data_IF_515944545086
#
_entry.id   IF_515944545086
#
_cell.length_a   1.000
_cell.length_b   1.000
_cell.length_c   1.000
_cell.angle_alpha   90.00
_cell.angle_beta   90.00
_cell.angle_gamma   90.00
#
_symmetry.space_group_name_H-M   'P 1'
#
loop_
_entity.id
_entity.type
_entity.pdbx_description
1 polymer ?
#
# COMPACT_ATOMS: atom_id res chain seq x y z
N UNK A 1 8.54 45.27 32.43
CA UNK A 1 7.52 43.71 32.71
C UNK A 1 7.47 43.11 31.50
N UNK A 2 6.94 43.40 29.96
CA UNK A 2 6.74 43.04 29.03
C UNK A 2 8.01 42.17 28.24
N UNK A 3 9.49 42.48 28.07
CA UNK A 3 10.66 41.72 27.49
C UNK A 3 11.04 40.10 28.16
N UNK A 4 10.83 40.42 29.63
CA UNK A 4 10.96 39.12 30.28
C UNK A 4 10.20 37.90 30.08
N UNK A 5 8.63 38.08 29.65
CA UNK A 5 7.66 37.53 29.24
C UNK A 5 8.03 36.89 28.13
N UNK A 6 8.39 37.92 27.19
CA UNK A 6 8.58 37.17 25.64
C UNK A 6 9.51 36.63 25.23
N UNK A 7 10.97 36.88 26.39
CA UNK A 7 11.88 35.81 26.52
C UNK A 7 11.82 34.75 26.89
N UNK A 8 10.98 33.63 27.90
CA UNK A 8 10.17 33.03 28.55
C UNK A 8 9.32 31.93 27.86
N UNK A 9 8.70 33.15 26.69
CA UNK A 9 7.89 32.48 25.96
C UNK A 9 9.25 31.52 24.65
N UNK A 10 9.71 32.56 24.18
CA UNK A 10 10.54 32.12 23.24
C UNK A 10 11.78 31.11 23.58
N UNK A 11 11.98 30.70 25.13
CA UNK A 11 12.89 29.24 25.41
C UNK A 11 12.35 28.40 25.35
N UNK A 12 10.83 28.48 25.89
CA UNK A 12 9.74 27.29 26.03
C UNK A 12 9.76 26.99 25.23
N UNK A 13 9.20 27.81 23.33
CA UNK A 13 8.93 27.49 22.14
C UNK A 13 10.26 26.60 21.79
N UNK A 14 11.94 27.22 22.06
CA UNK A 14 13.26 26.75 21.36
C UNK A 14 13.51 25.07 21.94
N UNK A 15 12.68 25.20 23.22
CA UNK A 15 12.87 23.92 24.26
C UNK A 15 12.07 22.93 23.89
N UNK A 16 10.88 23.34 23.19
CA UNK A 16 10.01 22.43 22.76
C UNK A 16 10.66 21.63 20.95
N UNK A 17 10.90 22.78 20.46
CA UNK A 17 11.81 22.32 18.85
C UNK A 17 13.20 21.76 19.22
N UNK A 18 13.42 21.66 20.36
CA UNK A 18 14.48 21.29 20.35
C UNK A 18 14.70 19.88 21.05
N UNK A 19 13.69 19.13 21.46
CA UNK A 19 13.10 17.74 22.05
C UNK A 19 12.78 17.05 20.65
N UNK A 20 11.94 17.80 20.01
CA UNK A 20 11.23 17.24 18.77
C UNK A 20 12.52 16.74 18.12
N UNK A 21 12.44 15.38 18.09
CA UNK A 21 13.55 14.68 17.09
C UNK A 21 13.03 14.99 15.63
N UNK A 22 13.22 15.61 14.81
CA UNK A 22 12.42 15.65 13.20
C UNK A 22 12.52 14.41 12.36
N UNK A 23 13.71 13.43 12.92
CA UNK A 23 14.05 12.73 12.27
C UNK A 23 13.00 11.67 12.56
N UNK A 24 12.31 11.69 13.44
CA UNK A 24 11.42 10.63 13.80
C UNK A 24 10.05 10.65 13.43
N UNK A 25 9.70 11.79 13.20
CA UNK A 25 8.81 12.87 12.70
C UNK A 25 8.46 13.34 11.42
N UNK A 26 9.74 13.11 10.32
CA UNK A 26 9.98 13.50 9.32
C UNK A 26 8.81 12.61 8.02
N UNK A 27 8.69 11.72 8.25
CA UNK A 27 7.78 10.90 7.57
C UNK A 27 6.39 11.56 7.57
N UNK A 28 6.10 12.11 9.10
CA UNK A 28 4.84 12.53 9.24
C UNK A 28 4.54 13.64 9.04
N UNK A 29 5.55 14.72 8.98
CA UNK A 29 5.42 15.59 8.61
C UNK A 29 5.34 15.78 6.96
N UNK A 30 6.26 15.08 6.39
CA UNK A 30 6.39 14.76 4.66
C UNK A 30 5.00 14.33 3.78
N UNK A 31 4.41 13.99 5.28
CA UNK A 31 3.07 13.16 4.41
C UNK A 31 1.91 14.33 4.53
N UNK A 32 2.29 15.33 5.27
CA UNK A 32 1.22 16.36 5.95
C UNK A 32 1.44 17.42 5.07
N UNK A 33 2.59 17.56 4.94
CA UNK A 33 2.61 18.87 3.97
C UNK A 33 2.49 18.33 2.47
N UNK A 34 2.64 16.93 1.64
CA UNK A 34 2.35 16.87 0.16
C UNK A 34 0.83 16.84 0.46
N UNK A 35 0.12 16.39 1.23
CA UNK A 35 -1.56 16.20 1.42
C UNK A 35 -1.91 17.95 1.47
N UNK A 36 -1.30 18.77 2.54
CA UNK A 36 -1.70 20.13 2.29
C UNK A 36 -1.47 20.63 0.72
N UNK A 37 -0.20 20.16 0.29
CA UNK A 37 0.10 20.89 -0.79
C UNK A 37 -0.69 19.95 -2.24
N UNK A 38 -1.04 19.21 -2.13
CA UNK A 38 -2.04 18.15 -3.00
C UNK A 38 -3.57 18.80 -3.30
N UNK A 39 -3.69 19.45 -2.07
CA UNK A 39 -5.36 19.75 -1.46
C UNK A 39 -4.93 21.48 -2.21
N UNK A 40 -3.83 21.93 -2.61
CA UNK A 40 -3.97 23.49 -2.86
C UNK A 40 -4.10 23.62 -3.86
N UNK A 41 -3.05 22.51 -4.86
CA UNK A 41 -2.81 22.40 -6.23
C UNK A 41 -4.03 21.50 -7.10
N UNK A 42 -5.09 20.97 -5.95
CA UNK A 42 -5.98 19.73 -6.49
C UNK A 42 -7.41 20.24 -6.36
N UNK A 43 -7.41 21.47 -5.88
CA UNK A 43 -8.98 21.99 -5.22
C UNK A 43 -9.82 22.22 -7.00
N UNK A 44 -11.30 21.89 -6.79
CA UNK A 44 -11.60 21.55 -6.00
C UNK A 44 -11.91 19.93 -5.54
N UNK A 45 -10.95 19.68 -6.52
CA UNK A 45 -11.44 18.32 -7.16
C UNK A 45 -10.52 17.08 -6.20
N UNK A 46 -9.70 17.95 -5.44
CA UNK A 46 -8.82 16.48 -4.63
C UNK A 46 -9.55 15.87 -3.43
N UNK A 47 -10.35 17.21 -2.64
CA UNK A 47 -11.54 16.77 -1.23
C UNK A 47 -12.52 16.18 -2.08
N UNK A 48 -13.03 16.21 -3.05
CA UNK A 48 -13.83 15.46 -3.52
C UNK A 48 -14.13 14.09 -3.14
N UNK A 49 -15.30 13.51 -2.48
CA UNK A 49 -15.45 11.56 -1.19
C UNK A 49 -15.52 11.14 -3.21
N UNK A 50 -15.71 11.29 -4.17
CA UNK A 50 -15.56 10.42 -5.60
C UNK A 50 -13.84 10.01 -5.63
N UNK A 51 -12.47 11.06 -5.15
CA UNK A 51 -11.27 11.12 -5.32
C UNK A 51 -10.48 10.19 -4.20
N UNK A 52 -11.24 10.93 -3.05
CA UNK A 52 -10.59 10.11 -1.68
C UNK A 52 -11.32 8.70 -1.72
N UNK A 53 -12.52 8.18 -2.14
CA UNK A 53 -12.49 6.55 -2.34
C UNK A 53 -11.76 6.14 -3.34
N UNK A 54 -11.27 6.45 -4.53
CA UNK A 54 -10.45 6.18 -5.73
C UNK A 54 -8.81 6.07 -5.01
N UNK A 55 -8.41 6.93 -3.85
CA UNK A 55 -7.31 6.83 -3.37
C UNK A 55 -7.34 5.74 -2.35
N UNK A 56 -7.83 5.83 -1.42
CA UNK A 56 -8.56 4.86 -0.21
C UNK A 56 -8.82 3.13 -1.05
N UNK A 57 -9.20 3.04 -1.93
CA UNK A 57 -9.12 2.11 -3.29
C UNK A 57 -7.93 1.57 -3.97
N UNK A 58 -6.68 2.31 -4.24
CA UNK A 58 -5.73 2.09 -4.50
C UNK A 58 -4.39 1.69 -3.16
N UNK A 59 -4.90 2.78 -2.51
CA UNK A 59 -4.02 2.36 -0.96
C UNK A 59 -4.80 0.67 -0.68
N UNK A 60 -5.69 0.52 -0.52
CA UNK A 60 -6.06 -1.00 0.03
C UNK A 60 -5.51 -2.12 -1.00
N UNK A 61 -5.79 -1.64 -2.18
CA UNK A 61 -4.90 -3.17 -3.37
C UNK A 61 -3.51 -2.87 -2.61
N UNK A 62 -2.65 -2.06 -2.53
CA UNK A 62 -1.07 -1.66 -2.40
C UNK A 62 -0.93 -1.77 -1.61
N UNK A 63 -1.61 -1.81 -0.21
CA UNK A 63 -1.23 -2.24 1.28
C UNK A 63 -1.33 -4.13 1.60
N UNK A 64 -2.95 -4.46 0.59
CA UNK A 64 -2.58 -6.10 0.34
C UNK A 64 -1.16 -6.80 0.31
N UNK A 65 -1.37 -5.87 -0.80
CA UNK A 65 0.32 -6.90 -2.13
C UNK A 65 1.74 -6.71 -1.01
N UNK A 66 1.49 -5.49 -0.56
CA UNK A 66 2.65 -4.89 0.29
C UNK A 66 2.39 -5.84 2.19
N UNK A 67 1.27 -6.01 2.48
CA UNK A 67 1.42 -6.95 3.65
C UNK A 67 2.11 -8.58 3.42
N UNK A 68 1.81 -9.00 2.00
CA UNK A 68 2.59 -9.97 1.02
C UNK A 68 4.47 -10.28 1.07
N UNK A 69 4.40 -9.38 0.92
CA UNK A 69 5.83 -8.65 0.31
C UNK A 69 6.55 -8.73 2.02
N UNK A 70 6.04 -8.40 3.09
CA UNK A 70 6.90 -7.81 4.09
C UNK A 70 7.21 -9.66 4.81
N UNK A 71 6.29 -9.95 4.29
CA UNK A 71 6.57 -11.37 5.01
C UNK A 71 7.51 -12.35 3.73
N UNK A 72 7.59 -11.66 2.68
CA UNK A 72 8.99 -12.39 1.86
C UNK A 72 10.08 -11.92 2.40
N UNK A 73 9.82 -10.23 2.62
CA UNK A 73 11.42 -9.75 3.06
C UNK A 73 11.47 -10.43 4.57
N UNK A 74 10.69 -10.48 5.47
CA UNK A 74 11.31 -10.74 6.84
C UNK A 74 12.02 -12.45 6.50
N UNK A 75 11.63 -13.06 5.56
CA UNK A 75 12.29 -14.07 5.24
C UNK A 75 13.17 -14.57 4.24
N UNK A 76 13.86 -13.22 4.42
CA UNK A 76 14.94 -12.89 3.65
C UNK A 76 15.36 -13.37 2.06
N UNK A 77 13.71 -12.87 1.31
CA UNK A 77 13.61 -13.01 0.45
C UNK A 77 13.09 -11.52 -0.31
N UNK A 78 13.46 -11.27 -1.77
CA UNK A 78 12.74 -10.50 -2.65
C UNK A 78 12.22 -11.42 -3.89
N UNK A 79 10.65 -10.93 -3.49
CA UNK A 79 10.05 -11.25 -4.89
C UNK A 79 10.05 -10.28 -5.68
N UNK A 80 10.32 -10.60 -6.90
CA UNK A 80 10.07 -9.26 -8.29
C UNK A 80 8.66 -10.22 -9.06
N UNK A 81 8.62 -11.57 -8.96
CA UNK A 81 7.10 -12.20 -9.36
C UNK A 81 6.00 -11.13 -8.70
N UNK A 82 5.95 -10.45 -8.28
CA UNK A 82 4.79 -10.03 -7.61
C UNK A 82 3.68 -9.26 -8.33
N UNK A 83 4.27 -8.19 -9.55
CA UNK A 83 3.90 -7.30 -10.68
C UNK A 83 3.08 -8.29 -11.80
N UNK A 84 3.60 -9.26 -11.88
CA UNK A 84 3.64 -10.34 -13.10
C UNK A 84 2.13 -11.07 -12.56
N UNK A 85 2.77 -11.35 -11.23
CA UNK A 85 1.43 -12.47 -10.68
C UNK A 85 -0.05 -11.38 -10.34
N UNK A 86 0.44 -10.46 -9.70
CA UNK A 86 -0.85 -9.80 -9.92
C UNK A 86 -2.06 -9.02 -11.43
N UNK A 87 -0.84 -9.02 -12.14
CA UNK A 87 -1.49 -9.05 -13.58
C UNK A 87 -2.34 -10.11 -14.36
N UNK A 88 -1.52 -11.40 -13.65
CA UNK A 88 -1.99 -12.98 -14.37
C UNK A 88 -3.44 -13.32 -13.81
N UNK A 89 -3.11 -13.26 -12.53
CA UNK A 89 -4.58 -13.24 -11.62
C UNK A 89 -5.46 -12.39 -11.95
N UNK A 90 -5.66 -11.21 -12.15
CA UNK A 90 -6.21 -10.40 -12.38
C UNK A 90 -6.70 -10.57 -13.99
N UNK A 91 -6.05 -11.21 -14.82
CA UNK A 91 -6.33 -11.59 -16.07
C UNK A 91 -7.16 -13.13 -16.13
N UNK A 92 -6.76 -13.52 -15.07
CA UNK A 92 -7.77 -14.92 -14.84
C UNK A 92 -8.78 -14.77 -14.31
N UNK A 93 -9.15 -13.67 -13.07
CA UNK A 93 -10.24 -13.25 -12.38
C UNK A 93 -11.08 -12.34 -13.86
N UNK A 94 -10.95 -12.03 -14.53
CA UNK A 94 -11.77 -11.51 -15.83
C UNK A 94 -11.97 -12.44 -16.75
N UNK A 95 -11.27 -13.26 -16.92
CA UNK A 95 -11.52 -14.78 -17.59
C UNK A 95 -12.73 -15.30 -16.94
N UNK A 96 -12.97 -16.00 -15.98
CA UNK A 96 -13.72 -16.26 -15.04
C UNK A 96 -15.64 -15.70 -14.95
N UNK A 97 -15.02 -14.17 -15.19
CA UNK A 97 -16.39 -13.46 -15.22
C UNK A 97 -17.08 -13.45 -16.67
N UNK A 98 -16.25 -13.86 -17.39
CA UNK A 98 -16.86 -13.71 -18.55
C UNK A 98 -17.51 -15.16 -19.13
N UNK A 99 -17.22 -15.90 -18.47
CA UNK A 99 -17.97 -17.10 -18.44
C UNK A 99 -18.87 -17.83 -17.84
N UNK A 100 -18.93 -16.85 -16.50
CA UNK A 100 -20.23 -16.85 -15.88
C UNK A 100 -21.38 -15.69 -16.58
N UNK A 101 -22.36 -16.40 -17.36
CA UNK A 101 -23.34 -15.45 -18.01
C UNK A 101 -24.49 -14.43 -16.78
N UNK A 102 -24.53 -13.62 -16.96
CA UNK A 102 -24.99 -13.00 -16.54
C UNK A 102 -24.50 -11.69 -15.38
N UNK A 103 -24.84 -10.23 -14.98
CA UNK A 103 -24.52 -9.40 -13.82
C UNK A 103 -24.76 -9.89 -12.38
N UNK A 104 -24.42 -11.65 -12.24
CA UNK A 104 -24.82 -12.26 -11.03
C UNK A 104 -23.82 -11.52 -9.89
N UNK A 105 -24.03 -11.72 -8.55
CA UNK A 105 -23.31 -11.63 -7.53
C UNK A 105 -22.71 -12.97 -7.28
N UNK A 106 -23.36 -13.69 -7.58
CA UNK A 106 -22.96 -15.10 -7.61
C UNK A 106 -21.00 -15.19 -8.31
N UNK A 107 -21.47 -14.84 -9.77
CA UNK A 107 -20.13 -14.98 -10.70
C UNK A 107 -19.19 -14.24 -10.37
N UNK A 108 -19.73 -13.13 -9.69
CA UNK A 108 -18.26 -12.15 -8.37
C UNK A 108 -17.71 -12.96 -7.84
N UNK A 109 -18.53 -13.25 -7.14
CA UNK A 109 -18.21 -14.44 -6.21
C UNK A 109 -17.63 -15.56 -6.33
N UNK A 110 -17.96 -16.23 -7.16
CA UNK A 110 -17.14 -17.64 -7.98
C UNK A 110 -15.85 -17.46 -8.52
N UNK A 111 -15.82 -16.36 -9.40
CA UNK A 111 -14.59 -15.82 -9.72
C UNK A 111 -13.43 -15.28 -8.99
N UNK A 112 -13.92 -14.51 -7.65
CA UNK A 112 -13.21 -14.08 -6.80
C UNK A 112 -12.42 -15.55 -6.03
N UNK A 113 -13.46 -16.49 -5.55
CA UNK A 113 -13.04 -17.67 -5.08
C UNK A 113 -11.59 -18.58 -5.89
N UNK A 114 -12.11 -18.03 -7.18
CA UNK A 114 -11.41 -19.21 -8.23
C UNK A 114 -10.21 -18.60 -8.14
N UNK A 115 -10.06 -16.97 -8.79
CA UNK A 115 -8.71 -16.37 -8.39
C UNK A 115 -7.81 -16.76 -7.11
N UNK A 116 -8.66 -16.59 -6.16
CA UNK A 116 -7.51 -16.40 -4.78
C UNK A 116 -7.20 -17.79 -4.68
N UNK A 117 -7.88 -18.90 -5.29
CA UNK A 117 -7.38 -20.57 -5.02
C UNK A 117 -6.42 -20.85 -6.12
N UNK A 118 -6.20 -19.66 -7.57
CA UNK A 118 -5.21 -19.82 -8.42
C UNK A 118 -3.71 -19.20 -7.91
N UNK A 119 -4.37 -17.82 -7.38
CA UNK A 119 -3.44 -17.08 -7.11
C UNK A 119 -2.32 -18.32 -5.71
N UNK A 120 -2.67 -18.41 -4.92
CA UNK A 120 -2.35 -19.63 -4.11
C UNK A 120 -1.81 -20.50 -4.57
N UNK A 121 -1.89 -21.52 -5.49
CA UNK A 121 -1.26 -22.44 -6.21
C UNK A 121 -0.35 -21.72 -6.63
N UNK A 122 -0.48 -20.54 -7.24
CA UNK A 122 0.54 -20.10 -8.32
C UNK A 122 2.03 -19.52 -7.09
N UNK A 123 1.59 -18.92 -5.86
CA UNK A 123 2.62 -18.38 -4.80
C UNK A 123 3.15 -20.21 -4.30
N UNK A 124 2.02 -21.09 -4.10
CA UNK A 124 2.68 -22.16 -3.37
C UNK A 124 3.80 -22.49 -4.77
N UNK A 125 3.61 -22.37 -5.86
CA UNK A 125 4.83 -23.27 -7.14
C UNK A 125 6.04 -22.02 -7.16
N UNK A 126 5.94 -21.09 -6.53
CA UNK A 126 6.68 -20.05 -6.28
C UNK A 126 8.00 -20.29 -5.58
N UNK A 127 7.15 -20.83 -3.76
CA UNK A 127 7.54 -20.49 -3.35
C UNK A 127 7.99 -22.71 -2.89
N UNK A 128 7.84 -23.51 -3.71
CA UNK A 128 8.64 -24.48 -3.65
C UNK A 128 9.74 -24.42 -4.46
N UNK A 129 10.00 -23.72 -5.63
CA UNK A 129 10.82 -22.85 -6.35
C UNK A 129 12.12 -22.91 -5.42
N UNK A 130 11.45 -21.83 -4.73
CA UNK A 130 12.71 -20.96 -3.67
C UNK A 130 13.41 -22.39 -2.60
N UNK A 131 12.23 -22.52 -1.69
CA UNK A 131 12.45 -23.45 -0.91
C UNK A 131 13.21 -24.92 -1.22
N UNK A 132 12.60 -25.39 -2.19
CA UNK A 132 13.31 -27.12 -2.48
C UNK A 132 13.63 -27.38 -3.97
N UNK A 133 13.43 -26.02 -4.63
CA UNK A 133 14.22 -25.62 -5.75
C UNK A 133 15.99 -25.13 -5.81
N UNK A 134 16.21 -24.82 -4.41
CA UNK A 134 16.84 -23.20 -3.99
C UNK A 134 17.10 -22.69 -5.12
N UNK A 135 16.30 -22.27 -6.05
CA UNK A 135 16.34 -21.10 -6.71
C UNK A 135 16.27 -19.37 -5.82
N UNK A 136 16.79 -18.74 -6.34
CA UNK A 136 16.98 -17.54 -5.96
C UNK A 136 15.67 -16.67 -6.05
N UNK A 137 15.36 -15.79 -4.92
CA UNK A 137 13.58 -15.85 -4.90
C UNK A 137 13.23 -14.88 -5.99
N UNK A 138 14.27 -13.92 -6.32
CA UNK A 138 14.01 -12.67 -7.26
C UNK A 138 14.23 -13.45 -8.78
N UNK A 139 14.34 -14.84 -9.32
CA UNK A 139 14.25 -14.94 -10.33
C UNK A 139 13.32 -16.40 -10.45
N UNK A 140 12.65 -17.22 -9.44
CA UNK A 140 11.37 -17.51 -9.11
C UNK A 140 10.02 -16.61 -9.50
#
# INVERSE_FOLDING_TARGET
>A
MDNLNNKSISMKIKGYFKDFKLSEHATGAGFILLFILATIVGWPSFLKIRNLTNILRQISYTGIIGLGMTLIIISGGIDLSVGSMTAFVGGVTIFFLNIFPGDSILAVVLASIFSIIFGGVCGLFNGLLVTKGRIAPFIA
#
